data_IF_052544222578
#
_entry.id   IF_052544222578
#
_cell.length_a   1.000
_cell.length_b   1.000
_cell.length_c   1.000
_cell.angle_alpha   90.00
_cell.angle_beta   90.00
_cell.angle_gamma   90.00
#
_symmetry.space_group_name_H-M   'P 1'
#
loop_
_entity.id
_entity.type
_entity.pdbx_description
1 polymer ?
#
# COMPACT_ATOMS: atom_id res chain seq x y z
N UNK A 1 -40.09 35.75 34.66
CA UNK A 1 -38.91 35.00 33.58
C UNK A 1 -38.58 33.57 33.75
N UNK A 2 -38.97 32.73 33.35
CA UNK A 2 -39.02 31.45 33.42
C UNK A 2 -37.25 30.97 32.70
N UNK A 3 -36.15 30.70 33.79
CA UNK A 3 -34.99 30.43 32.67
C UNK A 3 -35.19 28.52 32.50
N UNK A 4 -35.22 28.10 31.29
CA UNK A 4 -34.92 26.98 30.89
C UNK A 4 -33.96 26.18 31.17
N UNK A 5 -32.89 25.62 31.58
CA UNK A 5 -31.61 25.01 31.46
C UNK A 5 -31.60 23.68 30.20
N UNK A 6 -31.11 24.45 29.13
CA UNK A 6 -31.26 23.35 28.25
C UNK A 6 -29.75 22.51 28.55
N UNK A 7 -30.28 20.87 29.14
CA UNK A 7 -29.00 19.99 29.73
C UNK A 7 -28.91 19.80 27.98
N UNK A 8 -26.95 19.81 27.81
CA UNK A 8 -26.13 19.29 26.53
C UNK A 8 -26.36 17.74 26.70
N UNK A 9 -26.98 17.09 26.02
CA UNK A 9 -26.37 15.45 25.91
C UNK A 9 -25.12 15.55 25.29
N UNK A 10 -24.19 15.22 25.81
CA UNK A 10 -23.01 14.52 24.89
C UNK A 10 -23.46 13.44 24.28
N UNK A 11 -23.67 13.06 23.18
CA UNK A 11 -23.52 11.76 22.40
C UNK A 11 -22.12 11.45 22.24
N UNK A 12 -21.75 10.90 22.85
CA UNK A 12 -20.63 10.08 22.55
C UNK A 12 -20.81 8.99 21.04
N UNK A 13 -20.63 9.04 20.61
CA UNK A 13 -20.62 7.82 18.83
C UNK A 13 -19.33 7.36 19.13
N UNK A 14 -19.29 6.27 19.14
CA UNK A 14 -18.14 5.28 19.31
C UNK A 14 -17.95 5.02 17.66
N UNK A 15 -16.71 5.52 17.83
CA UNK A 15 -15.51 5.46 16.41
C UNK A 15 -15.86 3.48 16.34
N UNK A 16 -16.46 3.19 15.11
CA UNK A 16 -16.22 2.13 14.96
C UNK A 16 -14.93 1.64 14.19
N UNK A 17 -13.81 0.91 15.31
CA UNK A 17 -12.94 0.40 14.81
C UNK A 17 -12.68 -0.52 13.75
N UNK A 18 -12.37 -0.78 12.52
CA UNK A 18 -12.95 -1.97 11.79
C UNK A 18 -12.50 -3.15 12.51
N UNK A 19 -13.19 -4.14 12.42
CA UNK A 19 -12.61 -5.88 13.46
C UNK A 19 -12.52 -6.63 12.29
N UNK A 20 -11.71 -7.58 12.85
CA UNK A 20 -10.89 -8.43 11.59
C UNK A 20 -12.37 -9.29 12.05
N UNK A 21 -12.37 -9.92 10.57
CA UNK A 21 -13.69 -11.09 10.29
C UNK A 21 -13.07 -12.40 10.70
N UNK A 22 -13.99 -13.32 11.07
CA UNK A 22 -13.45 -14.31 11.70
C UNK A 22 -12.95 -15.55 11.03
N UNK A 23 -13.75 -15.44 9.68
CA UNK A 23 -13.29 -16.29 8.57
C UNK A 23 -11.39 -15.98 7.92
N UNK A 24 -11.50 -14.39 8.07
CA UNK A 24 -10.12 -13.96 7.84
C UNK A 24 -9.15 -14.21 8.84
N UNK A 25 -9.17 -14.05 10.01
CA UNK A 25 -8.37 -14.53 11.16
C UNK A 25 -7.90 -16.13 11.04
N UNK A 26 -9.19 -17.25 11.26
CA UNK A 26 -8.86 -18.37 10.21
C UNK A 26 -8.00 -18.67 9.46
N UNK A 27 -8.04 -17.42 8.04
CA UNK A 27 -7.04 -17.90 6.76
C UNK A 27 -5.43 -17.49 7.43
N UNK A 28 -5.34 -16.55 8.11
CA UNK A 28 -4.09 -15.79 8.96
C UNK A 28 -3.50 -17.25 9.79
N UNK A 29 -4.23 -17.81 10.51
CA UNK A 29 -3.26 -18.73 11.34
C UNK A 29 -3.72 -20.08 10.91
N UNK A 30 -4.11 -20.54 9.87
CA UNK A 30 -4.04 -21.90 8.64
C UNK A 30 -3.02 -21.16 7.32
N UNK A 31 -2.50 -19.90 7.09
CA UNK A 31 -1.93 -19.55 6.38
C UNK A 31 -0.36 -19.38 6.62
N UNK A 32 -0.39 -19.33 8.53
CA UNK A 32 0.84 -19.33 9.24
C UNK A 32 1.45 -20.65 9.74
N UNK A 33 0.50 -22.09 10.00
CA UNK A 33 1.15 -22.74 10.46
C UNK A 33 1.39 -24.06 8.38
N UNK A 34 0.41 -23.30 7.70
CA UNK A 34 1.50 -24.21 6.14
C UNK A 34 2.46 -23.47 6.05
N UNK A 35 2.88 -22.21 5.95
CA UNK A 35 4.41 -21.41 5.50
C UNK A 35 4.82 -22.09 6.63
N UNK A 36 4.87 -21.99 7.73
CA UNK A 36 5.96 -22.72 8.78
C UNK A 36 5.69 -24.02 9.18
N UNK A 37 5.61 -24.88 8.23
CA UNK A 37 5.61 -26.46 8.05
C UNK A 37 6.53 -26.67 6.61
N UNK A 38 6.65 -25.41 5.99
CA UNK A 38 7.44 -25.53 4.72
C UNK A 38 6.26 -25.99 3.65
N UNK A 39 4.86 -26.37 4.10
CA UNK A 39 3.83 -27.01 3.38
C UNK A 39 3.38 -25.71 2.36
N UNK A 40 4.07 -25.31 1.46
CA UNK A 40 3.34 -24.47 0.65
C UNK A 40 2.93 -25.21 -0.58
N UNK A 41 2.60 -26.64 -1.17
CA UNK A 41 1.55 -27.02 -1.81
C UNK A 41 0.19 -26.94 -1.01
N UNK A 42 0.10 -26.91 0.46
CA UNK A 42 -1.42 -26.86 1.40
C UNK A 42 -1.13 -25.08 1.36
N UNK A 43 -0.61 -24.40 1.50
CA UNK A 43 -1.49 -22.97 0.80
C UNK A 43 -1.36 -22.63 -0.58
N UNK A 44 -1.06 -23.32 -1.48
CA UNK A 44 -1.67 -23.37 -2.69
C UNK A 44 -3.19 -24.02 -2.75
N UNK A 45 -3.33 -25.31 -2.41
CA UNK A 45 -4.87 -25.82 -1.78
C UNK A 45 -5.55 -24.56 -1.13
N UNK A 46 -5.67 -23.62 -0.71
CA UNK A 46 -6.64 -22.24 0.00
C UNK A 46 -6.78 -21.60 -1.33
N UNK A 47 -5.93 -21.63 -2.13
CA UNK A 47 -6.32 -20.63 -3.48
C UNK A 47 -7.60 -20.66 -4.45
N UNK A 48 -8.16 -19.66 -4.33
CA UNK A 48 -9.42 -20.28 -5.38
C UNK A 48 -9.07 -20.75 -6.84
N UNK A 49 -9.92 -21.27 -7.64
CA UNK A 49 -10.12 -21.42 -8.98
C UNK A 49 -9.21 -20.45 -9.84
N UNK A 50 -9.17 -18.92 -9.84
CA UNK A 50 -8.88 -17.99 -10.54
C UNK A 50 -7.20 -17.77 -9.86
N UNK A 51 -7.38 -18.12 -8.90
CA UNK A 51 -5.53 -17.81 -8.54
C UNK A 51 -5.13 -18.83 -8.67
N UNK A 52 -5.53 -20.30 -8.61
CA UNK A 52 -4.71 -21.75 -9.21
C UNK A 52 -4.35 -20.96 -11.01
N UNK A 53 -5.26 -20.99 -11.84
CA UNK A 53 -5.13 -20.64 -12.70
C UNK A 53 -3.92 -19.96 -12.91
N UNK A 54 -3.39 -18.66 -12.13
CA UNK A 54 -2.87 -17.45 -12.26
C UNK A 54 -1.47 -17.94 -11.83
N UNK A 55 -1.42 -18.74 -10.96
CA UNK A 55 -0.36 -18.67 -10.16
C UNK A 55 -0.67 -20.25 -9.58
N UNK A 56 0.68 -21.08 -10.57
CA UNK A 56 0.86 -22.57 -10.32
C UNK A 56 1.49 -23.16 -9.20
N UNK A 57 1.05 -24.20 -9.10
CA UNK A 57 1.87 -24.97 -7.39
C UNK A 57 3.32 -25.33 -7.71
N UNK A 58 3.78 -24.87 -8.41
CA UNK A 58 5.34 -24.64 -8.35
C UNK A 58 5.93 -23.30 -8.08
N UNK A 59 5.17 -22.42 -8.73
CA UNK A 59 5.47 -20.63 -8.95
C UNK A 59 4.71 -20.64 -7.24
N UNK A 60 3.92 -21.61 -6.64
CA UNK A 60 3.57 -20.98 -5.21
C UNK A 60 4.86 -21.28 -4.03
N UNK A 61 5.71 -22.91 -4.67
CA UNK A 61 6.29 -23.07 -3.68
C UNK A 61 7.39 -22.38 -3.56
N UNK A 62 8.13 -21.89 -5.21
CA UNK A 62 9.03 -21.47 -5.80
C UNK A 62 8.76 -19.56 -4.85
N UNK A 63 7.69 -19.30 -4.76
CA UNK A 63 8.00 -17.70 -4.51
C UNK A 63 7.78 -17.96 -2.56
N UNK A 64 7.08 -18.99 -2.02
CA UNK A 64 7.16 -18.57 -0.54
C UNK A 64 8.60 -19.48 0.14
N UNK A 65 8.69 -20.83 -0.67
CA UNK A 65 10.08 -21.11 -0.04
C UNK A 65 11.57 -20.48 -0.96
N UNK A 66 11.43 -20.38 -1.62
CA UNK A 66 12.83 -19.38 -2.67
C UNK A 66 12.86 -17.68 -2.31
N UNK A 67 11.55 -17.37 -2.63
CA UNK A 67 11.94 -15.66 -2.44
C UNK A 67 11.41 -15.31 -1.30
N UNK A 68 10.78 -15.76 -0.74
CA UNK A 68 10.16 -15.77 0.79
C UNK A 68 10.69 -16.24 1.75
N UNK A 69 10.51 -17.17 2.45
CA UNK A 69 11.37 -17.78 3.50
C UNK A 69 12.59 -17.81 3.10
N UNK A 70 13.54 -17.86 2.10
CA UNK A 70 14.70 -17.80 2.17
C UNK A 70 15.96 -16.85 3.28
N UNK A 71 14.56 -15.72 2.73
CA UNK A 71 15.26 -14.39 3.13
C UNK A 71 14.86 -14.05 4.69
N UNK A 72 13.54 -13.92 5.11
CA UNK A 72 12.67 -13.51 5.43
C UNK A 72 12.73 -14.58 6.96
N UNK A 73 12.54 -16.16 6.76
CA UNK A 73 12.37 -16.96 7.77
C UNK A 73 11.32 -17.41 8.05
N UNK A 74 10.55 -17.84 9.23
CA UNK A 74 8.94 -18.17 9.76
C UNK A 74 8.56 -17.02 9.83
N UNK A 75 6.92 -17.38 10.22
CA UNK A 75 6.03 -16.27 10.29
C UNK A 75 6.01 -16.13 11.60
N UNK A 76 6.30 -14.98 12.42
CA UNK A 76 5.64 -15.05 14.30
C UNK A 76 4.59 -14.78 14.47
N UNK A 77 4.69 -13.78 13.45
CA UNK A 77 2.50 -13.16 14.06
C UNK A 77 2.03 -12.25 12.47
N UNK A 78 0.81 -12.53 12.74
CA UNK A 78 0.02 -11.74 11.84
C UNK A 78 -0.60 -10.96 12.51
N UNK A 79 -0.59 -9.57 12.57
CA UNK A 79 -1.38 -8.84 12.71
C UNK A 79 -2.36 -7.87 11.81
N UNK A 80 -3.46 -7.77 12.15
CA UNK A 80 -4.88 -7.47 12.05
C UNK A 80 -4.71 -5.65 11.53
N UNK A 81 -4.65 -4.71 10.73
CA UNK A 81 -4.20 -3.56 10.67
C UNK A 81 -5.87 -2.50 10.11
N UNK A 82 -6.58 -3.64 9.04
CA UNK A 82 -7.57 -3.08 8.88
C UNK A 82 -8.07 -3.11 7.71
N UNK A 83 -9.02 -2.68 6.91
CA UNK A 83 -9.36 -3.14 5.41
C UNK A 83 -8.28 -1.94 4.40
N UNK A 84 -8.31 -2.41 2.70
CA UNK A 84 -8.03 -1.52 1.82
C UNK A 84 -8.58 -2.33 0.69
N UNK A 85 -9.25 -1.25 0.16
CA UNK A 85 -10.12 -1.55 -0.95
C UNK A 85 -10.99 -2.91 -0.83
N UNK A 86 -11.76 -3.36 0.24
CA UNK A 86 -12.44 -4.73 0.85
C UNK A 86 -11.37 -5.83 1.09
N UNK A 87 -10.28 -6.17 0.97
CA UNK A 87 -9.14 -6.64 1.27
C UNK A 87 -8.82 -6.62 3.02
N UNK A 88 -8.26 -7.73 3.44
CA UNK A 88 -7.82 -7.42 4.62
C UNK A 88 -6.31 -7.35 4.79
N UNK A 89 -6.03 -6.18 5.47
CA UNK A 89 -4.34 -6.40 6.03
C UNK A 89 -3.86 -6.51 7.02
N UNK A 90 -2.42 -7.21 6.55
CA UNK A 90 -1.77 -8.05 8.03
C UNK A 90 -0.32 -7.51 8.13
N UNK A 91 -0.07 -6.74 8.88
CA UNK A 91 1.47 -6.71 9.91
C UNK A 91 2.28 -8.08 9.64
N UNK A 92 3.09 -8.64 8.80
CA UNK A 92 3.61 -9.87 8.93
C UNK A 92 4.89 -9.57 9.41
N UNK A 93 5.32 -10.26 10.66
CA UNK A 93 6.43 -10.24 11.49
C UNK A 93 6.94 -11.65 11.33
N UNK A 94 8.15 -11.47 10.28
CA UNK A 94 9.18 -12.67 10.03
C UNK A 94 9.91 -12.91 10.98
N UNK A 95 11.46 -13.99 11.13
CA UNK A 95 12.17 -14.16 11.94
C UNK A 95 12.93 -13.09 11.35
N UNK A 96 13.11 -12.36 10.63
CA UNK A 96 14.13 -11.34 9.93
C UNK A 96 14.04 -10.19 9.80
N UNK A 97 12.54 -10.01 9.25
CA UNK A 97 12.19 -9.12 8.68
C UNK A 97 10.39 -8.30 8.79
N UNK A 98 9.95 -7.30 8.94
CA UNK A 98 8.45 -7.33 8.66
C UNK A 98 7.83 -7.22 6.89
N UNK A 99 6.61 -7.41 6.76
CA UNK A 99 5.91 -7.04 6.04
C UNK A 99 4.64 -6.94 5.77
N UNK A 100 3.90 -6.05 5.11
CA UNK A 100 2.29 -5.80 4.98
C UNK A 100 1.78 -7.40 3.96
N UNK A 101 0.86 -7.74 4.61
CA UNK A 101 0.21 -8.58 3.65
C UNK A 101 -1.68 -8.63 3.29
N UNK A 102 -1.71 -8.11 1.88
CA UNK A 102 -3.04 -7.83 1.73
C UNK A 102 -3.99 -9.29 1.38
N UNK A 103 -4.79 -10.01 2.14
CA UNK A 103 -5.46 -11.23 1.35
C UNK A 103 -6.82 -10.56 1.58
N UNK A 104 -7.24 -11.22 -0.15
CA UNK A 104 -9.00 -11.25 -0.52
C UNK A 104 -9.43 -12.96 -0.07
N UNK A 105 -10.63 -12.97 -0.07
CA UNK A 105 -11.27 -14.12 0.04
C UNK A 105 -12.83 -13.66 -0.69
N UNK A 106 -12.51 -15.21 -1.74
CA UNK A 106 -14.11 -15.35 -1.88
C UNK A 106 -15.39 -15.96 -1.42
N UNK A 107 -16.33 -15.76 -1.76
CA UNK A 107 -17.43 -16.21 -0.82
C UNK A 107 -17.13 -17.84 -0.58
N UNK A 108 -16.31 -18.60 -0.80
CA UNK A 108 -16.24 -19.85 -0.31
C UNK A 108 -15.10 -19.87 0.64
N UNK A 109 -14.33 -19.10 1.47
CA UNK A 109 -13.26 -18.44 2.04
C UNK A 109 -12.01 -18.93 1.80
N UNK A 110 -11.87 -18.76 -0.35
CA UNK A 110 -10.61 -19.38 -0.58
C UNK A 110 -9.47 -17.68 -0.99
N UNK A 111 -8.86 -17.59 -0.68
CA UNK A 111 -7.90 -16.63 -1.53
C UNK A 111 -8.02 -16.83 -2.77
N UNK A 112 -8.71 -15.21 -2.99
CA UNK A 112 -8.92 -15.00 -4.67
C UNK A 112 -7.98 -14.05 -4.91
N UNK A 113 -7.28 -13.16 -3.83
CA UNK A 113 -5.52 -12.32 -4.45
C UNK A 113 -5.12 -12.29 -2.59
N UNK A 114 -3.42 -12.28 -3.03
CA UNK A 114 -2.86 -12.23 -2.18
C UNK A 114 -1.80 -11.59 -2.73
N UNK A 115 -1.00 -10.17 -2.09
CA UNK A 115 0.18 -9.57 -2.32
C UNK A 115 0.69 -9.15 -1.09
N UNK A 116 2.03 -8.93 -0.85
CA UNK A 116 3.32 -8.96 0.07
C UNK A 116 3.91 -7.62 -0.55
N UNK A 117 3.82 -6.90 0.07
CA UNK A 117 4.42 -5.66 0.43
C UNK A 117 5.37 -5.21 1.23
N UNK A 118 6.65 -4.42 1.43
CA UNK A 118 7.22 -3.90 2.43
C UNK A 118 5.86 -3.36 3.41
N UNK A 119 6.93 -2.98 4.54
CA UNK A 119 5.64 -2.22 5.71
C UNK A 119 5.53 -1.24 5.48
N UNK A 120 4.27 -0.43 5.83
CA UNK A 120 4.21 0.65 5.63
C UNK A 120 4.13 1.31 7.20
N UNK A 121 5.19 2.23 7.23
CA UNK A 121 4.70 3.11 8.74
C UNK A 121 3.38 3.27 9.50
N UNK A 122 2.88 2.55 10.87
CA UNK A 122 1.64 2.57 11.47
C UNK A 122 2.12 3.74 11.96
N UNK A 123 0.61 4.97 11.36
CA UNK A 123 0.88 5.97 11.81
C UNK A 123 1.58 6.75 11.42
N UNK A 124 2.33 7.19 9.95
CA UNK A 124 3.28 7.34 9.06
C UNK A 124 2.21 8.97 9.37
N UNK A 125 3.41 10.22 9.80
CA UNK A 125 2.46 11.54 10.31
C UNK A 125 1.94 12.13 8.76
N UNK A 126 0.64 12.29 8.93
CA UNK A 126 0.37 13.04 7.29
C UNK A 126 0.91 14.38 7.17
N UNK A 127 1.40 14.31 6.20
CA UNK A 127 2.71 15.11 5.64
C UNK A 127 2.16 16.24 5.74
N UNK A 128 1.64 17.18 6.39
CA UNK A 128 0.58 18.57 5.93
C UNK A 128 1.00 19.06 4.39
N UNK A 129 0.78 19.41 3.82
CA UNK A 129 0.54 20.04 2.60
C UNK A 129 1.92 21.79 2.97
N UNK A 130 2.86 21.80 2.28
CA UNK A 130 3.64 22.46 2.29
C UNK A 130 3.43 24.08 1.96
N UNK A 131 3.23 24.70 2.34
CA UNK A 131 3.11 26.09 1.60
C UNK A 131 4.32 27.37 1.09
N UNK A 132 5.53 26.53 1.56
CA UNK A 132 6.77 27.54 1.18
C UNK A 132 6.64 27.84 -0.56
N UNK A 133 6.68 28.96 -0.50
CA UNK A 133 6.93 29.58 -2.06
C UNK A 133 8.18 28.75 -2.83
N UNK A 134 7.84 27.95 -3.61
CA UNK A 134 9.00 27.13 -4.58
C UNK A 134 8.82 27.86 -6.01
N UNK A 135 10.21 28.18 -6.62
CA UNK A 135 10.58 28.60 -7.44
C UNK A 135 11.15 27.67 -8.69
N UNK A 136 10.32 26.88 -9.59
CA UNK A 136 10.77 25.88 -10.41
C UNK A 136 12.17 26.23 -11.17
N UNK A 137 13.15 25.01 -11.43
CA UNK A 137 13.98 25.93 -12.43
C UNK A 137 14.04 25.88 -13.94
N UNK A 138 12.60 26.28 -14.44
CA UNK A 138 12.35 26.42 -15.54
C UNK A 138 11.10 27.63 -15.49
N UNK A 139 11.05 28.62 -16.80
CA UNK A 139 10.15 29.72 -16.88
C UNK A 139 9.06 29.75 -17.90
N UNK A 140 8.93 28.16 -18.72
CA UNK A 140 8.26 27.98 -19.32
C UNK A 140 6.70 27.31 -18.68
N UNK A 141 5.76 27.29 -19.11
CA UNK A 141 4.71 26.34 -19.30
C UNK A 141 4.71 25.29 -19.25
N UNK A 142 4.51 24.36 -18.17
CA UNK A 142 4.23 22.53 -18.07
C UNK A 142 3.31 22.25 -17.63
N UNK A 143 2.67 21.06 -18.34
CA UNK A 143 0.93 20.24 -17.94
C UNK A 143 1.90 19.15 -16.99
N UNK A 144 0.83 19.44 -16.15
CA UNK A 144 0.61 18.38 -14.72
C UNK A 144 0.24 17.33 -14.93
N UNK A 145 0.53 16.03 -15.79
CA UNK A 145 0.35 14.75 -15.85
C UNK A 145 -0.19 14.11 -14.53
N UNK A 146 0.79 13.88 -14.22
CA UNK A 146 0.47 13.08 -12.62
C UNK A 146 0.67 14.39 -11.19
N UNK A 147 -0.24 14.51 -11.08
CA UNK A 147 0.09 15.36 -9.47
C UNK A 147 -1.48 15.35 -8.59
N UNK A 148 -1.29 15.54 -7.42
CA UNK A 148 -2.24 15.70 -6.36
C UNK A 148 -2.19 14.02 -5.27
N UNK A 149 -3.42 14.53 -4.33
CA UNK A 149 -3.30 14.18 -2.88
C UNK A 149 -3.80 12.46 -3.54
N UNK A 150 -4.66 11.82 -3.85
CA UNK A 150 -5.56 11.05 -4.39
C UNK A 150 -4.94 9.78 -5.51
N UNK A 151 -4.89 8.65 -5.32
CA UNK A 151 -4.47 7.89 -6.55
C UNK A 151 -5.53 7.98 -7.75
N UNK A 152 -6.17 8.26 -7.83
CA UNK A 152 -6.82 8.95 -9.14
C UNK A 152 -5.90 10.00 -9.85
N UNK A 153 -5.66 11.04 -8.72
CA UNK A 153 -4.83 11.74 -9.53
C UNK A 153 -3.62 12.02 -10.16
N UNK A 154 -2.90 11.14 -8.93
CA UNK A 154 -1.24 10.82 -8.76
C UNK A 154 -0.94 9.62 -8.86
N UNK A 155 -0.64 8.56 -9.43
CA UNK A 155 -0.07 7.30 -9.75
C UNK A 155 1.19 7.18 -9.02
N UNK A 156 1.59 7.86 -8.36
CA UNK A 156 2.58 7.94 -7.50
C UNK A 156 2.31 7.90 -6.23
N UNK A 157 1.23 8.17 -5.34
CA UNK A 157 0.60 8.10 -4.21
C UNK A 157 0.69 6.70 -3.57
N UNK A 158 0.24 5.96 -4.45
CA UNK A 158 0.55 4.12 -4.06
C UNK A 158 2.22 3.92 -3.31
N UNK A 159 3.06 4.22 -3.58
CA UNK A 159 4.53 4.50 -3.15
C UNK A 159 4.95 5.17 -2.52
N UNK A 160 5.08 5.22 -1.42
CA UNK A 160 5.36 5.74 -0.39
C UNK A 160 6.68 6.81 -0.45
N UNK A 161 7.35 6.53 -0.94
CA UNK A 161 8.96 7.12 -1.47
C UNK A 161 8.42 8.07 -2.56
N UNK A 162 7.70 7.71 -3.20
CA UNK A 162 7.18 9.18 -4.48
C UNK A 162 5.84 9.41 -4.04
N UNK A 163 5.28 9.22 -3.15
CA UNK A 163 3.98 10.26 -2.86
C UNK A 163 4.54 11.45 -2.73
N UNK A 164 3.28 12.50 -3.10
CA UNK A 164 3.74 13.68 -3.80
C UNK A 164 4.44 13.98 -4.62
N UNK A 165 5.13 13.29 -5.76
CA UNK A 165 5.86 13.12 -6.41
C UNK A 165 4.97 13.48 -8.10
N UNK A 166 5.61 14.84 -8.58
CA UNK A 166 4.83 15.12 -10.06
C UNK A 166 5.79 14.82 -11.35
N UNK A 167 4.63 14.88 -11.92
CA UNK A 167 5.26 14.25 -13.65
C UNK A 167 4.59 15.44 -14.38
N UNK A 168 5.86 16.03 -14.85
CA UNK A 168 5.63 17.60 -15.61
C UNK A 168 5.62 16.91 -17.19
N UNK A 169 4.37 17.50 -18.59
CA UNK A 169 5.12 17.42 -19.82
C UNK A 169 5.20 18.76 -20.30
N UNK A 170 5.95 18.88 -20.80
CA UNK A 170 6.21 19.98 -21.77
C UNK A 170 5.19 20.08 -23.14
N UNK A 171 4.17 20.46 -23.14
CA UNK A 171 3.26 20.19 -24.41
C UNK A 171 2.97 21.43 -25.50
N UNK A 172 3.55 21.45 -26.66
CA UNK A 172 3.63 22.45 -27.78
C UNK A 172 2.58 21.58 -28.43
N UNK A 173 2.08 22.30 -29.15
CA UNK A 173 1.00 22.53 -30.26
C UNK A 173 -0.43 21.41 -29.74
N UNK A 174 -0.45 21.03 -28.79
CA UNK A 174 -1.24 20.07 -28.32
C UNK A 174 -0.77 18.50 -28.15
N UNK A 175 0.79 18.50 -28.35
CA UNK A 175 1.57 17.34 -28.54
C UNK A 175 2.73 17.52 -27.23
N UNK A 176 3.00 16.07 -26.10
CA UNK A 176 4.09 16.30 -25.60
C UNK A 176 5.11 16.06 -26.37
N UNK A 177 5.71 16.04 -27.45
CA UNK A 177 6.58 15.25 -28.15
C UNK A 177 6.93 16.17 -29.56
N UNK A 178 8.12 16.22 -30.24
CA UNK A 178 7.96 16.81 -31.58
C UNK A 178 8.73 15.62 -32.49
N UNK A 179 7.99 15.33 -33.45
CA UNK A 179 8.47 14.42 -34.18
C UNK A 179 7.91 12.97 -34.14
N UNK A 180 9.11 12.36 -33.24
CA UNK A 180 8.52 10.83 -33.05
C UNK A 180 7.95 10.76 -31.40
N UNK A 181 6.75 10.44 -31.44
CA UNK A 181 5.92 9.83 -29.92
C UNK A 181 6.97 9.39 -29.30
N UNK A 182 8.21 8.34 -29.84
CA UNK A 182 8.66 7.88 -28.63
C UNK A 182 10.01 8.67 -28.09
N UNK A 183 9.75 9.56 -28.67
CA UNK A 183 11.21 11.04 -27.71
C UNK A 183 10.47 12.18 -27.32
N UNK A 184 9.50 11.43 -26.35
CA UNK A 184 8.83 12.29 -24.72
C UNK A 184 9.80 12.83 -23.89
N UNK A 185 9.63 14.17 -23.67
CA UNK A 185 10.36 14.51 -22.43
C UNK A 185 9.30 15.15 -21.29
N UNK A 186 9.66 13.74 -20.06
CA UNK A 186 8.92 13.71 -18.67
C UNK A 186 9.86 14.56 -17.75
N UNK A 187 9.46 15.48 -16.91
CA UNK A 187 10.46 15.33 -15.74
C UNK A 187 9.27 15.05 -14.29
N UNK A 188 10.60 14.36 -13.67
CA UNK A 188 9.49 13.51 -12.80
C UNK A 188 10.48 14.63 -11.33
N UNK A 189 9.73 15.35 -10.85
CA UNK A 189 9.94 16.19 -9.46
C UNK A 189 9.29 15.39 -8.27
N UNK A 190 10.46 15.17 -7.51
CA UNK A 190 9.95 14.61 -5.88
C UNK A 190 10.43 15.49 -4.80
N UNK A 191 9.19 15.86 -4.01
CA UNK A 191 9.30 17.10 -2.87
C UNK A 191 9.82 16.01 -1.99
N UNK A 192 10.94 15.72 -1.55
CA UNK A 192 11.69 14.84 -0.27
C UNK A 192 11.73 15.92 0.61
N UNK A 193 11.07 16.10 1.76
CA UNK A 193 11.03 16.67 3.01
C UNK A 193 11.51 15.70 3.95
N UNK A 194 13.12 15.13 3.90
CA UNK A 194 13.23 14.13 5.51
C UNK A 194 14.75 15.01 5.79
N UNK A 195 14.86 15.85 6.49
CA UNK A 195 15.79 16.39 7.29
C UNK A 195 16.02 14.62 8.25
N UNK A 196 17.59 14.61 8.64
CA UNK A 196 19.07 15.06 8.53
C UNK A 196 20.08 14.30 8.81
N UNK A 197 21.33 14.07 7.79
CA UNK A 197 22.26 13.92 8.41
C UNK A 197 23.61 14.77 7.64
N UNK A 198 24.06 15.67 8.37
CA UNK A 198 24.66 16.36 8.25
C UNK A 198 26.00 15.85 8.56
N UNK A 199 27.00 15.01 7.41
CA UNK A 199 28.60 15.27 7.40
C UNK A 199 29.24 15.37 6.63
N UNK A 200 29.80 16.88 7.40
CA UNK A 200 30.97 17.86 6.50
C UNK A 200 32.12 17.09 6.38
N UNK A 201 32.99 17.35 4.80
CA UNK A 201 34.08 16.69 4.34
C UNK A 201 33.94 17.86 2.99
#
# INVERSE_FOLDING_TARGET
MRIIPYILLWVCIPILAQEEQPNYARMAQVFTEQYNSGNYDGIYELYDVGMKKAFTRMETRDFFGVNVNSLTGRIKSMQFLGLRDGAHVYRVEFDRSMADMVISLNAQNQISGLFISPPKPLGAPVIERNITPMTLPFEDEWFVYWGGLTEAQNYHVREMSQQYAYDLLMVKDGASYQGDPKKMKVILLLERRYWLHVMRG
#
